data_IF_462784023390
#
_entry.id   IF_462784023390
#
_cell.length_a   1.000
_cell.length_b   1.000
_cell.length_c   1.000
_cell.angle_alpha   90.00
_cell.angle_beta   90.00
_cell.angle_gamma   90.00
#
_symmetry.space_group_name_H-M   'P 1'
#
loop_
_entity.id
_entity.type
_entity.pdbx_description
1 polymer ?
#
# COMPACT_ATOMS: atom_id res chain seq x y z
N UNK A 1 12.10 7.47 -6.46
CA UNK A 1 11.15 6.52 -5.94
C UNK A 1 10.32 5.74 -6.19
N UNK A 2 10.45 4.53 -6.98
CA UNK A 2 9.82 4.38 -7.72
C UNK A 2 7.96 3.86 -7.18
N UNK A 3 7.31 4.13 -7.50
CA UNK A 3 5.32 4.54 -6.91
C UNK A 3 5.16 2.93 -7.44
N UNK A 4 5.42 2.60 -8.72
CA UNK A 4 4.57 1.64 -9.24
C UNK A 4 5.43 0.19 -9.25
N UNK A 5 5.41 -1.21 -8.87
CA UNK A 5 6.11 -2.20 -9.56
C UNK A 5 5.57 -2.52 -11.01
N UNK A 6 6.23 -1.91 -11.77
CA UNK A 6 5.77 -2.44 -13.56
C UNK A 6 5.65 -4.16 -13.91
N UNK A 7 7.39 -3.93 -13.42
CA UNK A 7 7.15 -5.79 -13.68
C UNK A 7 6.44 -6.65 -13.05
N UNK A 8 6.19 -6.53 -12.11
CA UNK A 8 5.17 -7.16 -11.10
C UNK A 8 3.55 -6.91 -12.09
N UNK A 9 3.08 -5.67 -11.91
CA UNK A 9 2.15 -5.29 -12.81
C UNK A 9 1.69 -5.86 -14.51
N UNK A 10 3.03 -6.03 -14.82
CA UNK A 10 2.98 -6.45 -16.23
C UNK A 10 2.67 -7.86 -16.08
N UNK A 11 3.88 -8.95 -14.86
CA UNK A 11 3.34 -9.78 -15.25
C UNK A 11 1.71 -10.34 -14.26
N UNK A 12 1.36 -9.65 -13.92
CA UNK A 12 -0.05 -9.81 -13.09
C UNK A 12 -1.32 -9.93 -14.44
N UNK A 13 -0.77 -8.69 -15.25
CA UNK A 13 -1.65 -8.30 -16.49
C UNK A 13 -1.57 -9.84 -17.66
N UNK A 14 -0.24 -10.29 -17.60
CA UNK A 14 -0.21 -11.39 -18.84
C UNK A 14 -0.34 -12.69 -18.04
N UNK A 15 -0.58 -12.78 -16.78
CA UNK A 15 -0.76 -14.26 -15.89
C UNK A 15 -2.51 -14.58 -15.68
N UNK A 16 -2.80 -13.01 -15.17
CA UNK A 16 -4.59 -13.91 -14.79
C UNK A 16 -5.32 -12.39 -15.66
N UNK A 17 -4.63 -11.52 -16.32
CA UNK A 17 -5.38 -10.64 -17.42
C UNK A 17 -5.96 -9.21 -16.08
N UNK A 18 -5.99 -8.45 -17.31
CA UNK A 18 -6.44 -6.75 -16.53
C UNK A 18 -7.63 -7.01 -15.46
N UNK A 19 -8.60 -7.60 -16.19
CA UNK A 19 -10.19 -7.64 -15.37
C UNK A 19 -9.89 -8.17 -13.91
N UNK A 20 -9.30 -9.45 -13.58
CA UNK A 20 -8.86 -9.91 -12.77
C UNK A 20 -7.88 -9.20 -11.59
N UNK A 21 -6.87 -8.21 -12.50
CA UNK A 21 -5.88 -7.01 -11.76
C UNK A 21 -6.86 -6.15 -11.12
N UNK A 22 -7.88 -5.21 -12.32
CA UNK A 22 -8.77 -4.86 -11.59
C UNK A 22 -9.54 -4.83 -10.45
N UNK A 23 -10.39 -5.99 -10.48
CA UNK A 23 -10.81 -6.60 -9.52
C UNK A 23 -10.27 -6.64 -8.24
N UNK A 24 -8.92 -7.09 -8.15
CA UNK A 24 -7.56 -6.89 -6.88
C UNK A 24 -7.33 -5.65 -6.81
N UNK A 25 -7.29 -4.81 -7.32
CA UNK A 25 -7.42 -3.10 -6.82
C UNK A 25 -8.60 -2.87 -6.21
N UNK A 26 -10.04 -3.09 -6.95
CA UNK A 26 -10.75 -2.74 -6.37
C UNK A 26 -11.13 -3.29 -4.75
N UNK A 27 -10.51 -4.30 -4.58
CA UNK A 27 -10.40 -4.95 -3.38
C UNK A 27 -9.62 -4.46 -2.09
N UNK A 28 -8.12 -3.99 -2.55
CA UNK A 28 -7.32 -3.09 -2.20
C UNK A 28 -7.97 -2.38 -1.90
N UNK A 29 -8.76 -1.06 -2.39
CA UNK A 29 -9.37 0.36 -2.20
C UNK A 29 -10.23 -0.04 -1.54
N UNK A 30 -11.17 -0.95 -1.33
CA UNK A 30 -12.34 -0.55 -0.02
C UNK A 30 -11.67 -1.09 1.10
N UNK A 31 -10.84 -2.09 1.26
CA UNK A 31 -10.05 -2.01 2.45
C UNK A 31 -8.77 -1.13 2.93
N UNK A 32 -8.14 -0.33 2.13
CA UNK A 32 -7.12 0.75 2.61
C UNK A 32 -7.58 1.23 3.90
N UNK A 33 -8.94 2.27 4.13
CA UNK A 33 -9.72 3.04 4.40
C UNK A 33 -9.64 2.01 5.73
N UNK A 34 -10.36 1.36 5.97
CA UNK A 34 -10.01 0.16 7.11
C UNK A 34 -8.58 0.43 7.96
N UNK A 35 -7.65 0.18 6.94
CA UNK A 35 -6.41 -0.32 7.36
C UNK A 35 -5.98 1.18 8.09
N UNK A 36 -5.96 1.98 7.24
CA UNK A 36 -5.62 3.27 7.76
C UNK A 36 -6.19 3.64 9.00
N UNK A 37 -7.72 3.45 9.00
CA UNK A 37 -8.39 3.85 10.66
C UNK A 37 -8.10 3.22 11.56
N UNK A 38 -7.25 2.09 11.73
CA UNK A 38 -7.02 1.24 12.72
C UNK A 38 -5.39 1.57 13.04
N UNK A 39 -4.70 1.50 11.79
CA UNK A 39 -3.59 2.13 12.56
C UNK A 39 -3.57 3.32 12.85
N UNK A 40 -4.07 4.68 12.67
CA UNK A 40 -4.05 5.63 13.29
C UNK A 40 -4.40 5.61 14.77
N UNK A 41 -5.42 4.88 15.03
CA UNK A 41 -5.72 5.06 16.21
C UNK A 41 -5.14 4.00 17.03
N UNK A 42 -4.24 3.10 16.70
CA UNK A 42 -3.44 2.21 17.52
C UNK A 42 -2.35 3.27 17.89
N UNK A 43 -2.07 3.75 16.60
CA UNK A 43 -0.68 4.75 16.70
C UNK A 43 -1.21 5.59 18.13
N UNK A 44 -2.42 6.32 17.97
CA UNK A 44 -2.41 7.44 18.94
C UNK A 44 -3.03 6.93 20.23
N UNK A 45 -2.98 5.49 20.33
CA UNK A 45 -3.18 4.67 21.58
C UNK A 45 -1.55 4.43 22.20
N UNK A 46 -0.62 4.81 21.46
CA UNK A 46 0.62 4.38 21.73
C UNK A 46 1.01 2.36 21.71
N UNK A 47 -0.31 1.90 20.67
CA UNK A 47 -0.19 0.33 20.91
C UNK A 47 0.48 -0.11 19.72
N UNK A 48 2.31 -0.18 19.90
CA UNK A 48 2.92 -0.63 18.89
C UNK A 48 2.71 -1.92 18.41
N UNK A 49 2.09 -3.01 18.91
CA UNK A 49 2.01 -3.93 18.24
C UNK A 49 1.42 -4.10 17.05
N UNK A 50 -0.13 -3.51 17.61
CA UNK A 50 -1.11 -3.39 16.22
C UNK A 50 -1.02 -2.38 15.64
N UNK A 51 0.22 -1.00 15.92
CA UNK A 51 0.70 -0.64 14.59
C UNK A 51 0.88 -1.40 13.66
N UNK A 52 2.09 -2.00 13.96
CA UNK A 52 3.26 -3.23 13.45
C UNK A 52 2.35 -4.21 12.78
N UNK A 53 1.60 -4.95 13.14
CA UNK A 53 -0.06 -5.75 12.70
C UNK A 53 -0.78 -5.34 11.11
N UNK A 54 -1.39 -3.66 11.57
CA UNK A 54 -1.67 -2.51 10.37
C UNK A 54 -0.92 -2.68 9.32
N UNK A 55 0.45 -2.09 9.18
CA UNK A 55 1.28 -1.84 8.65
C UNK A 55 2.09 -3.17 7.93
N UNK A 56 1.77 -4.66 8.54
CA UNK A 56 2.08 -5.81 8.11
C UNK A 56 0.90 -5.91 6.75
N UNK A 57 -0.30 -5.60 7.45
CA UNK A 57 -1.77 -5.99 6.42
C UNK A 57 -1.57 -4.94 4.76
N UNK A 58 -1.17 -3.75 5.66
CA UNK A 58 -0.92 -3.09 4.20
C UNK A 58 0.19 -3.05 3.36
N UNK A 59 1.09 -3.87 3.85
CA UNK A 59 2.63 -4.03 3.05
C UNK A 59 2.19 -5.16 1.89
N UNK A 60 0.99 -6.35 2.54
CA UNK A 60 0.86 -7.16 1.91
C UNK A 60 -0.32 -6.62 0.83
N UNK A 61 -0.93 -6.21 1.04
CA UNK A 61 -2.11 -5.96 0.68
C UNK A 61 -1.28 -5.40 -0.89
N UNK A 62 -0.50 -4.28 -0.26
CA UNK A 62 0.45 -3.06 -1.73
C UNK A 62 1.44 -3.96 -2.12
N UNK A 63 1.66 -5.01 -1.87
CA UNK A 63 2.51 -5.81 -2.93
C UNK A 63 1.80 -6.72 -3.56
N UNK A 64 0.39 -6.64 -3.50
CA UNK A 64 -0.51 -7.47 -4.55
C UNK A 64 -1.00 -7.07 -5.72
N UNK A 65 -0.65 -5.82 -5.53
CA UNK A 65 -1.32 -4.42 -6.65
C UNK A 65 -0.52 -3.86 -7.02
N UNK A 66 1.24 -4.01 -6.75
CA UNK A 66 2.07 -3.44 -7.27
C UNK A 66 2.19 -2.08 -6.95
N UNK A 67 1.91 -1.30 -5.63
CA UNK A 67 1.94 0.06 -4.64
C UNK A 67 3.18 -0.29 -4.19
N UNK A 68 4.90 -0.22 -5.39
CA UNK A 68 5.56 -0.33 -4.17
C UNK A 68 6.06 0.66 -3.59
N UNK A 69 6.09 2.02 -3.51
CA UNK A 69 6.05 2.83 -2.37
C UNK A 69 5.10 3.04 -1.44
N UNK A 70 3.80 2.65 -1.18
CA UNK A 70 3.14 2.15 0.05
C UNK A 70 3.61 1.06 0.47
N UNK A 71 3.75 -0.14 -0.20
CA UNK A 71 4.55 -1.09 0.17
C UNK A 71 5.86 -0.61 1.16
N UNK A 72 6.72 -0.18 0.61
CA UNK A 72 7.69 0.49 1.31
C UNK A 72 7.85 1.24 2.83
N UNK A 73 6.77 2.47 2.60
CA UNK A 73 6.70 2.87 3.85
C UNK A 73 5.76 1.62 4.86
N UNK A 74 4.90 1.23 4.06
CA UNK A 74 4.47 -0.12 5.48
C UNK A 74 5.84 -0.89 6.38
N UNK A 75 6.38 -1.05 4.94
CA UNK A 75 7.36 -2.27 5.56
C UNK A 75 8.25 -1.01 6.46
N UNK A 76 8.73 0.21 6.51
CA UNK A 76 9.10 1.19 7.37
C UNK A 76 8.60 0.83 8.72
N UNK A 77 6.93 1.53 8.76
CA UNK A 77 6.11 1.26 9.72
C UNK A 77 5.92 -0.25 10.31
N UNK A 78 6.74 -1.18 10.00
CA UNK A 78 6.21 -2.73 10.42
C UNK A 78 7.33 -3.07 11.47
N UNK A 79 8.47 -2.17 11.31
CA UNK A 79 10.21 -2.15 12.35
C UNK A 79 10.00 -2.37 13.19
N UNK A 80 8.85 -2.79 14.38
CA UNK A 80 8.70 -1.86 15.81
C UNK A 80 10.04 -2.14 16.50
N UNK A 81 11.02 -3.25 16.06
CA UNK A 81 12.35 -3.42 16.84
C UNK A 81 13.58 -2.43 16.63
N UNK A 82 12.87 -1.98 15.82
CA UNK A 82 14.06 -0.38 15.37
C UNK A 82 14.13 0.66 16.81
N UNK A 83 15.13 0.69 17.15
CA UNK A 83 15.71 2.17 18.09
C UNK A 83 15.06 2.73 17.95
N UNK A 84 14.96 3.57 16.70
CA UNK A 84 14.64 4.99 16.65
C UNK A 84 13.48 4.87 15.88
N UNK A 85 12.48 3.64 16.44
CA UNK A 85 10.94 3.93 15.37
C UNK A 85 9.96 4.53 16.07
N UNK A 86 9.83 4.76 17.70
CA UNK A 86 9.32 6.27 18.13
C UNK A 86 9.55 7.52 17.50
N UNK A 87 10.56 7.45 17.05
CA UNK A 87 10.62 9.13 16.80
C UNK A 87 10.67 9.44 14.74
N UNK A 88 10.08 8.25 14.48
CA UNK A 88 10.21 8.10 12.83
C UNK A 88 8.82 7.86 12.18
N UNK A 89 8.28 7.42 13.49
CA UNK A 89 6.93 5.73 12.98
C UNK A 89 5.65 7.17 12.57
N UNK A 90 5.54 8.26 13.33
CA UNK A 90 4.84 9.08 12.88
C UNK A 90 4.85 9.83 11.54
N UNK A 91 5.96 10.15 11.44
CA UNK A 91 6.27 10.61 9.90
C UNK A 91 5.95 9.78 8.77
N UNK A 92 6.14 8.66 9.16
CA UNK A 92 5.88 7.56 8.12
C UNK A 92 4.67 7.04 8.10
N UNK A 93 3.91 7.28 8.94
CA UNK A 93 2.43 7.04 9.00
C UNK A 93 1.71 7.88 8.23
N UNK A 94 2.12 9.52 8.25
CA UNK A 94 1.85 10.78 7.29
C UNK A 94 2.35 10.26 6.11
N UNK A 95 3.03 10.01 6.07
CA UNK A 95 4.10 9.56 4.41
C UNK A 95 2.88 8.75 3.84
N UNK A 96 2.24 7.62 4.33
CA UNK A 96 1.40 7.04 3.85
C UNK A 96 0.19 6.79 3.92
N UNK A 97 -0.15 7.90 4.36
CA UNK A 97 -1.53 8.33 4.15
C UNK A 97 -1.86 9.37 2.90
N UNK A 98 -0.76 10.22 2.76
CA UNK A 98 -0.18 10.90 1.90
C UNK A 98 -0.20 9.84 0.54
N UNK A 99 0.51 8.99 0.66
CA UNK A 99 1.36 8.21 -1.12
C UNK A 99 0.01 7.48 -1.37
N UNK A 100 -0.87 6.99 -0.14
CA UNK A 100 -2.08 6.03 -0.37
C UNK A 100 -2.75 6.56 -1.57
N UNK A 101 -3.59 7.72 -1.37
CA UNK A 101 -4.13 8.23 -2.77
C UNK A 101 -3.69 8.67 -3.87
N UNK A 102 -2.07 9.17 -3.96
CA UNK A 102 -1.79 9.21 -5.03
C UNK A 102 -1.07 8.55 -5.80
N UNK A 103 -0.64 7.12 -5.49
CA UNK A 103 -0.38 6.20 -5.86
C UNK A 103 -1.34 5.29 -6.51
N UNK A 104 -2.65 5.01 -6.06
CA UNK A 104 -4.67 4.71 -6.27
C UNK A 104 -4.38 5.18 -7.20
N UNK A 105 -4.17 6.89 -7.75
CA UNK A 105 -4.39 7.58 -8.96
C UNK A 105 -2.97 6.75 -10.24
N UNK A 106 -2.03 7.30 -9.85
CA UNK A 106 -1.46 6.29 -10.75
C UNK A 106 -1.71 5.07 -10.70
N UNK A 107 -2.06 4.03 -10.67
CA UNK A 107 -2.15 2.81 -10.44
C UNK A 107 -3.68 2.51 -11.63
N UNK A 108 -4.49 3.61 -11.41
CA UNK A 108 -5.70 3.76 -12.21
C UNK A 108 -5.64 4.09 -13.01
N UNK A 109 -4.36 5.15 -13.64
CA UNK A 109 -4.23 5.66 -14.93
C UNK A 109 -3.22 4.49 -15.50
N UNK A 110 -2.27 3.87 -15.18
CA UNK A 110 -1.85 3.49 -16.07
C UNK A 110 -2.79 1.93 -16.39
N UNK A 111 -3.77 1.37 -14.98
CA UNK A 111 -4.31 0.31 -16.12
C UNK A 111 -5.52 0.51 -17.15
N UNK A 112 -6.01 2.38 -16.99
CA UNK A 112 -6.76 2.30 -18.01
C UNK A 112 -5.78 2.67 -19.70
N UNK A 113 -4.76 2.85 -19.34
CA UNK A 113 -3.68 2.55 -20.74
C UNK A 113 -4.18 0.92 -21.06
N UNK A 114 -3.86 0.36 -20.46
CA UNK A 114 -4.26 -1.34 -20.81
C UNK A 114 -5.35 -1.39 -21.53
N UNK A 115 -6.30 -0.88 -21.88
CA UNK A 115 -7.65 -0.88 -22.23
C UNK A 115 -7.54 -0.28 -23.69
N UNK A 116 -6.32 0.46 -24.36
CA UNK A 116 -6.72 1.04 -25.17
C UNK A 116 -5.78 0.34 -26.35
N UNK A 117 -5.66 -0.74 -26.38
CA UNK A 117 -5.07 -1.68 -27.70
C UNK A 117 -6.12 -2.97 -28.02
N UNK A 118 -7.71 -2.79 -28.16
CA UNK A 118 -8.72 -3.22 -28.61
C UNK A 118 -8.84 -2.60 -29.72
#
# INVERSE_FOLDING_TARGET
TNILDMELLQMLVDTIGEDMVRASVKVFHEKMPEYMEILQLSLSADEKSEVCAQAHKIKGAASSVGLARVQRIANQIQQGDHPAWWQNVHDWVEELQMAVPHDMEKLHDWLKEQTIDD
#
